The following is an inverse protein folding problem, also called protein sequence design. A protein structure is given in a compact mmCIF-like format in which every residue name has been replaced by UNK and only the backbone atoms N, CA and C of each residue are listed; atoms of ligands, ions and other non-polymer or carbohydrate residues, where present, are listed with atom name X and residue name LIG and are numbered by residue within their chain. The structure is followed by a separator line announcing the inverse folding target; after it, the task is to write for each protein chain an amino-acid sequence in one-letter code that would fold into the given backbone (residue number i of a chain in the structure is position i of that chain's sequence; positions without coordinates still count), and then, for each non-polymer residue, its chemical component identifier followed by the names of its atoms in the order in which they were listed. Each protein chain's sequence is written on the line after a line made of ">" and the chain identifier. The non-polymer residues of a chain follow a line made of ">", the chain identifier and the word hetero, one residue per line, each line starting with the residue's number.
data_IF_300216540658
#
_entry.id   IF_300216540658
#
_cell.length_a   1.000
_cell.length_b   1.000
_cell.length_c   1.000
_cell.angle_alpha   90.00
_cell.angle_beta   90.00
_cell.angle_gamma   90.00
#
_symmetry.space_group_name_H-M   'P 1'
#
loop_
_entity.id
_entity.type
_entity.pdbx_description
1 polymer ?
#
# COMPACT_ATOMS: atom_id res chain seq x y z
N UNK A 1 -47.44 -15.34 22.24
CA UNK A 1 -47.51 -15.45 20.48
C UNK A 1 -46.54 -14.49 19.68
N UNK A 2 -45.73 -14.68 18.65
CA UNK A 2 -44.88 -13.90 18.26
C UNK A 2 -45.59 -12.95 17.37
N UNK A 3 -44.75 -11.71 16.88
CA UNK A 3 -45.01 -10.70 15.87
C UNK A 3 -45.81 -10.82 14.67
N UNK A 4 -46.99 -10.92 14.20
CA UNK A 4 -46.78 -11.25 12.60
C UNK A 4 -47.05 -9.55 12.10
N UNK A 5 -46.04 -9.37 10.88
CA UNK A 5 -46.50 -8.67 9.71
C UNK A 5 -47.38 -8.47 8.99
N UNK A 6 -48.33 -7.66 9.54
CA UNK A 6 -49.65 -7.18 8.38
C UNK A 6 -49.29 -6.17 7.11
N UNK A 7 -49.71 -6.97 5.70
CA UNK A 7 -50.06 -5.67 4.76
C UNK A 7 -50.21 -4.09 5.27
N UNK A 8 -49.69 -3.39 4.47
CA UNK A 8 -50.54 -2.19 4.97
C UNK A 8 -51.86 -2.02 4.38
N UNK A 9 -52.56 -2.48 3.42
CA UNK A 9 -53.77 -2.59 2.97
C UNK A 9 -54.55 -3.38 3.88
N UNK A 10 -53.96 -4.57 4.21
CA UNK A 10 -55.13 -5.07 5.45
C UNK A 10 -55.30 -3.97 6.63
N UNK A 11 -54.23 -3.20 7.03
CA UNK A 11 -54.35 -2.33 8.02
C UNK A 11 -55.32 -1.51 7.63
N UNK A 12 -55.05 -0.72 6.77
CA UNK A 12 -56.15 0.38 6.53
C UNK A 12 -57.89 -0.42 5.91
N UNK A 13 -58.05 -1.37 5.52
CA UNK A 13 -59.18 -2.64 5.68
C UNK A 13 -59.34 -2.81 6.61
N UNK A 14 -58.58 -2.64 7.35
CA UNK A 14 -59.27 -3.25 8.96
C UNK A 14 -59.83 -1.81 9.49
N UNK A 15 -59.22 -0.53 9.58
CA UNK A 15 -59.56 0.73 10.07
C UNK A 15 -61.07 1.17 9.63
N UNK A 16 -60.48 0.50 8.11
CA UNK A 16 -61.73 1.57 7.13
C UNK A 16 -63.33 0.38 7.89
N UNK A 17 -62.99 -0.65 7.26
CA UNK A 17 -64.18 -1.55 8.55
C UNK A 17 -64.63 -1.37 9.74
N UNK A 18 -63.97 -0.79 10.47
CA UNK A 18 -64.39 -0.52 11.94
C UNK A 18 -64.87 0.60 12.02
N UNK A 19 -64.59 1.95 10.98
CA UNK A 19 -65.10 3.04 10.93
C UNK A 19 -66.47 2.78 10.47
N UNK A 20 -66.48 1.82 9.96
CA UNK A 20 -68.17 1.19 8.89
C UNK A 20 -68.94 0.69 10.19
N UNK A 21 -68.57 0.20 11.63
CA UNK A 21 -68.92 -0.36 12.77
C UNK A 21 -69.10 -1.86 12.60
N UNK A 22 -68.29 -2.54 11.33
CA UNK A 22 -68.69 -3.76 11.59
C UNK A 22 -67.84 -4.80 12.95
N UNK A 23 -68.31 -5.75 13.13
CA UNK A 23 -67.76 -6.85 14.08
C UNK A 23 -66.36 -6.87 13.92
N UNK A 24 -65.41 -7.56 15.04
CA UNK A 24 -64.32 -7.82 14.73
C UNK A 24 -64.00 -9.42 14.17
N UNK A 25 -64.83 -10.42 14.29
CA UNK A 25 -65.29 -11.27 13.95
C UNK A 25 -65.66 -11.44 12.45
N UNK A 26 -66.60 -10.27 11.84
CA UNK A 26 -67.17 -10.54 10.52
C UNK A 26 -65.42 -9.83 9.59
N UNK A 27 -64.77 -9.03 10.21
CA UNK A 27 -63.47 -8.17 10.18
C UNK A 27 -62.32 -9.14 9.59
N UNK A 28 -62.51 -9.99 10.69
CA UNK A 28 -61.65 -11.54 10.27
C UNK A 28 -61.65 -12.53 9.58
N UNK A 29 -63.20 -12.43 9.34
CA UNK A 29 -63.92 -13.52 8.03
C UNK A 29 -63.78 -13.15 7.09
N UNK A 30 -64.12 -11.52 6.57
CA UNK A 30 -63.81 -10.63 5.47
C UNK A 30 -62.61 -10.62 4.79
N UNK A 31 -61.41 -10.47 5.70
CA UNK A 31 -59.77 -10.71 5.38
C UNK A 31 -59.38 -11.61 5.21
N UNK A 32 -59.78 -12.83 5.74
CA UNK A 32 -58.83 -13.96 5.75
C UNK A 32 -58.21 -14.10 6.91
N UNK A 33 -58.18 -13.50 8.01
CA UNK A 33 -56.54 -13.32 8.78
C UNK A 33 -57.22 -12.94 10.49
N UNK A 34 -56.94 -13.81 11.02
CA UNK A 34 -57.07 -13.64 12.44
C UNK A 34 -56.03 -12.27 13.29
N UNK A 35 -56.61 -11.28 13.46
CA UNK A 35 -56.04 -10.25 13.71
C UNK A 35 -56.05 -10.32 15.18
N UNK A 36 -55.31 -9.93 16.01
CA UNK A 36 -55.20 -10.03 17.46
C UNK A 36 -55.75 -8.77 17.59
N UNK A 37 -56.74 -8.66 19.29
CA UNK A 37 -57.07 -7.79 20.15
C UNK A 37 -56.53 -6.46 20.33
N UNK A 38 -55.07 -6.39 20.39
CA UNK A 38 -54.04 -5.50 20.44
C UNK A 38 -53.16 -5.15 19.20
N UNK A 39 -53.39 -5.80 18.12
CA UNK A 39 -53.37 -4.93 16.95
C UNK A 39 -54.74 -4.18 16.57
N UNK A 40 -55.93 -4.59 17.01
CA UNK A 40 -57.22 -3.68 16.63
C UNK A 40 -56.75 -2.32 16.92
N UNK A 41 -56.76 -2.22 18.58
CA UNK A 41 -56.29 -1.49 19.61
C UNK A 41 -55.64 -0.39 19.21
N UNK A 42 -54.31 -0.92 18.97
CA UNK A 42 -53.19 0.11 18.28
C UNK A 42 -53.49 0.78 16.95
N UNK A 43 -54.08 -0.04 15.57
CA UNK A 43 -54.50 0.47 14.66
C UNK A 43 -55.49 1.62 14.46
N UNK A 44 -56.56 1.62 15.81
CA UNK A 44 -57.51 2.46 15.87
C UNK A 44 -57.02 3.48 16.27
N UNK A 45 -55.97 3.23 17.62
CA UNK A 45 -55.31 4.29 18.42
C UNK A 45 -54.95 5.27 17.67
N UNK A 46 -53.70 4.82 16.65
CA UNK A 46 -53.26 5.69 15.81
C UNK A 46 -54.04 5.91 14.37
N UNK A 47 -54.87 5.66 14.06
CA UNK A 47 -56.12 6.36 13.34
C UNK A 47 -56.45 7.63 13.95
N UNK A 48 -57.42 7.29 15.24
CA UNK A 48 -57.68 8.42 15.85
C UNK A 48 -56.63 9.65 16.31
N UNK A 49 -55.34 9.50 16.75
CA UNK A 49 -54.40 10.12 17.07
C UNK A 49 -53.94 11.22 15.33
N UNK A 50 -53.76 10.16 14.86
CA UNK A 50 -52.94 10.77 13.60
C UNK A 50 -53.51 11.14 12.09
N UNK A 51 -54.89 10.63 12.45
CA UNK A 51 -55.58 10.18 10.86
C UNK A 51 -55.01 9.36 9.88
N UNK A 52 -54.02 8.49 10.18
CA UNK A 52 -53.07 8.11 9.49
C UNK A 52 -53.12 6.33 10.28
N UNK A 53 -53.55 4.94 8.94
CA UNK A 53 -53.01 3.77 9.37
C UNK A 53 -51.66 3.26 9.68
N UNK A 54 -50.79 4.11 8.81
CA UNK A 54 -49.33 3.51 9.07
C UNK A 54 -48.51 4.38 9.44
N UNK A 55 -47.70 4.30 10.31
CA UNK A 55 -46.83 5.26 10.59
C UNK A 55 -45.72 5.57 9.60
N UNK A 56 -45.24 7.29 9.43
CA UNK A 56 -44.26 7.31 8.42
C UNK A 56 -43.07 6.86 9.24
N UNK A 57 -42.41 5.88 8.38
CA UNK A 57 -40.79 5.59 8.90
C UNK A 57 -39.68 6.96 9.26
N UNK A 58 -40.29 7.79 8.96
CA UNK A 58 -39.21 8.57 9.68
C UNK A 58 -39.78 9.51 10.69
N UNK A 59 -40.89 9.42 11.34
CA UNK A 59 -41.23 9.71 12.44
C UNK A 59 -40.93 8.96 13.31
N UNK A 60 -40.55 7.64 13.34
CA UNK A 60 -40.31 6.65 14.01
C UNK A 60 -39.09 7.29 15.07
N UNK A 61 -38.99 6.93 16.09
CA UNK A 61 -37.82 7.42 17.15
C UNK A 61 -36.33 6.39 16.76
N UNK A 62 -35.70 6.64 16.57
CA UNK A 62 -34.81 5.68 16.28
C UNK A 62 -34.35 5.07 17.29
N UNK A 63 -35.04 3.26 17.29
CA UNK A 63 -35.23 2.58 17.94
C UNK A 63 -34.09 1.30 18.14
N UNK A 64 -32.58 1.75 17.88
CA UNK A 64 -31.51 1.03 17.68
C UNK A 64 -30.50 0.92 19.13
N UNK A 65 -29.88 -0.18 18.98
CA UNK A 65 -28.70 -0.01 20.03
C UNK A 65 -28.02 1.86 19.66
N UNK A 66 -27.96 2.15 20.50
CA UNK A 66 -27.15 3.40 20.89
C UNK A 66 -25.56 3.50 20.73
N UNK A 67 -25.40 3.90 19.66
CA UNK A 67 -23.55 4.13 19.07
C UNK A 67 -22.96 3.95 20.22
N UNK A 68 -22.31 3.22 20.81
CA UNK A 68 -21.05 2.45 21.42
C UNK A 68 -20.40 3.82 21.50
N UNK A 69 -19.79 4.16 19.90
CA UNK A 69 -18.67 5.15 20.19
C UNK A 69 -19.54 6.13 20.06
N UNK A 70 -18.64 7.41 21.23
CA UNK A 70 -19.50 9.20 21.19
C UNK A 70 -17.94 9.54 20.03
N UNK A 71 -19.11 10.97 19.29
CA UNK A 71 -18.25 11.53 18.68
C UNK A 71 -16.97 12.19 19.49
N UNK A 72 -16.90 11.98 20.78
CA UNK A 72 -15.27 12.38 21.32
C UNK A 72 -14.36 11.05 20.70
N UNK A 73 -15.07 9.87 21.24
CA UNK A 73 -14.47 8.99 21.07
C UNK A 73 -13.63 8.48 19.52
N UNK A 74 -14.60 9.04 18.33
CA UNK A 74 -14.10 9.25 17.39
C UNK A 74 -13.22 9.73 17.11
N UNK A 75 -12.89 11.15 17.47
CA UNK A 75 -11.95 12.28 17.15
C UNK A 75 -10.30 11.72 17.84
N UNK A 76 -10.99 11.15 18.92
CA UNK A 76 -9.56 10.61 19.67
C UNK A 76 -8.98 9.36 18.79
N UNK A 77 -9.45 8.12 18.21
CA UNK A 77 -9.08 7.22 17.43
C UNK A 77 -8.35 8.09 16.59
N UNK A 78 -8.99 9.07 15.53
CA UNK A 78 -8.52 9.24 14.48
C UNK A 78 -6.90 10.07 14.71
N UNK A 79 -7.35 11.03 15.74
CA UNK A 79 -5.69 11.04 16.35
C UNK A 79 -4.75 10.39 16.73
N UNK A 80 -5.29 9.48 17.51
CA UNK A 80 -4.24 8.27 17.63
C UNK A 80 -4.02 7.65 16.81
N UNK A 81 -4.68 7.49 15.38
CA UNK A 81 -4.41 7.04 14.01
C UNK A 81 -3.31 7.20 13.24
N UNK A 82 -3.42 9.15 13.56
CA UNK A 82 -2.44 9.82 13.02
C UNK A 82 -1.11 9.69 13.41
N UNK A 83 -1.14 10.13 14.69
CA UNK A 83 0.13 10.26 15.98
C UNK A 83 1.02 8.73 15.53
N UNK A 84 0.16 7.48 15.84
CA UNK A 84 0.93 6.16 15.91
C UNK A 84 0.06 4.96 14.28
N UNK A 85 0.30 5.22 13.19
CA UNK A 85 -0.49 4.52 12.15
C UNK A 85 0.06 3.35 12.25
N UNK A 86 0.88 2.76 13.24
CA UNK A 86 1.28 1.45 13.35
C UNK A 86 0.35 0.45 14.39
N UNK A 87 -0.26 1.04 14.92
CA UNK A 87 -1.03 0.06 15.91
C UNK A 87 -1.72 -0.96 15.55
N UNK A 88 -1.73 -1.77 16.26
CA UNK A 88 -2.87 -2.96 16.55
C UNK A 88 -4.24 -3.01 16.64
N UNK A 89 -5.23 -3.35 16.35
CA UNK A 89 -6.67 -3.30 17.10
C UNK A 89 -6.86 -3.20 18.39
N UNK A 90 -6.26 -4.44 18.80
CA UNK A 90 -5.63 -4.58 20.18
C UNK A 90 -5.65 -3.68 21.17
N UNK A 91 -4.23 -2.97 20.54
CA UNK A 91 -3.62 -1.89 21.47
C UNK A 91 -4.63 -0.66 20.96
N UNK A 92 -5.15 -0.34 20.07
CA UNK A 92 -5.97 0.61 19.89
C UNK A 92 -6.88 0.76 21.06
N UNK A 93 -7.66 -0.68 21.17
CA UNK A 93 -9.05 -0.67 22.17
C UNK A 93 -8.08 -0.52 23.37
N UNK A 94 -6.82 -0.74 23.59
CA UNK A 94 -6.77 -0.66 25.20
C UNK A 94 -6.37 0.91 25.06
N UNK A 95 -5.82 1.57 24.19
CA UNK A 95 -6.29 2.99 24.27
C UNK A 95 -6.93 3.43 24.48
N UNK A 96 -7.82 3.42 23.79
CA UNK A 96 -9.44 3.80 23.97
C UNK A 96 -9.90 3.13 25.40
N UNK A 97 -9.97 2.08 26.10
CA UNK A 97 -10.21 1.85 27.19
C UNK A 97 -9.33 2.77 28.02
N UNK A 98 -8.08 3.42 28.06
CA UNK A 98 -7.40 3.62 28.88
C UNK A 98 -8.06 5.43 29.37
N UNK A 99 -8.17 5.73 28.24
CA UNK A 99 -8.70 7.24 27.71
C UNK A 99 -10.09 7.76 28.33
N UNK A 100 -10.98 6.48 28.30
CA UNK A 100 -12.18 7.16 27.71
C UNK A 100 -13.14 6.50 28.79
N UNK A 101 -12.62 5.03 29.42
CA UNK A 101 -12.93 3.28 30.50
C UNK A 101 -14.46 2.85 29.06
N UNK A 102 -14.24 3.10 27.79
CA UNK A 102 -14.97 2.15 26.94
C UNK A 102 -14.32 1.37 26.43
N UNK A 103 -15.29 0.04 26.76
CA UNK A 103 -14.40 -1.11 26.32
C UNK A 103 -15.38 -1.80 25.16
N UNK A 104 -14.62 -1.53 23.96
CA UNK A 104 -15.47 -2.05 22.72
C UNK A 104 -14.82 -3.48 22.34
N UNK A 105 -15.50 -4.42 21.94
CA UNK A 105 -15.12 -5.86 21.23
C UNK A 105 -14.29 -5.36 20.18
N UNK A 106 -13.16 -6.13 19.75
CA UNK A 106 -12.61 -5.59 18.69
C UNK A 106 -13.38 -5.65 16.94
N UNK A 107 -14.23 -6.57 17.18
CA UNK A 107 -14.64 -6.69 16.10
C UNK A 107 -15.83 -5.07 15.52
N UNK A 108 -16.11 -5.12 16.46
CA UNK A 108 -17.07 -3.91 17.08
C UNK A 108 -16.36 -2.33 16.42
N UNK A 109 -14.95 -2.62 17.17
CA UNK A 109 -13.98 -1.20 16.78
C UNK A 109 -13.81 -1.16 15.47
N UNK A 110 -13.21 -2.39 14.91
CA UNK A 110 -12.97 -2.69 13.38
C UNK A 110 -14.17 -2.50 12.19
N UNK A 111 -15.34 -2.36 12.96
CA UNK A 111 -16.51 -2.36 11.76
C UNK A 111 -16.63 -0.68 12.14
N UNK A 112 -16.69 0.21 12.94
CA UNK A 112 -16.77 1.20 13.17
C UNK A 112 -15.19 1.88 12.50
N UNK A 113 -14.42 1.37 12.31
CA UNK A 113 -13.76 1.81 11.84
C UNK A 113 -13.62 2.31 10.25
N UNK A 114 -14.14 1.50 10.16
CA UNK A 114 -14.63 1.30 8.31
C UNK A 114 -15.71 1.97 8.18
N UNK A 115 -17.16 1.83 8.79
CA UNK A 115 -18.06 2.30 8.35
C UNK A 115 -18.68 3.22 8.75
N UNK A 116 -18.04 3.74 9.93
CA UNK A 116 -18.30 4.55 10.63
C UNK A 116 -17.60 6.14 11.03
N UNK A 117 -16.03 5.35 10.39
CA UNK A 117 -15.00 6.50 10.03
C UNK A 117 -14.07 6.79 8.50
N UNK A 118 -14.59 5.68 8.05
CA UNK A 118 -14.12 5.38 6.72
C UNK A 118 -12.15 5.57 6.36
N UNK A 119 -11.94 4.87 7.41
CA UNK A 119 -10.94 4.48 7.63
C UNK A 119 -10.64 3.04 7.17
N UNK A 120 -9.28 2.90 6.02
CA UNK A 120 -8.79 1.76 5.21
C UNK A 120 -7.99 1.42 5.74
N UNK A 121 -7.51 -0.16 5.78
CA UNK A 121 -6.18 -0.70 5.94
C UNK A 121 -5.12 -0.68 4.68
N UNK A 122 -4.25 0.05 4.52
CA UNK A 122 -3.41 0.09 3.66
C UNK A 122 -1.95 -0.33 4.17
N UNK A 123 -1.07 -1.45 3.11
CA UNK A 123 0.06 -1.54 3.13
C UNK A 123 0.86 0.11 3.05
N UNK A 124 1.20 -0.20 4.67
CA UNK A 124 2.53 1.06 4.91
C UNK A 124 3.41 1.10 4.04
N UNK A 125 4.07 2.44 3.16
CA UNK A 125 5.22 2.72 2.88
C UNK A 125 6.13 3.07 3.65
N UNK A 126 6.93 2.04 3.84
CA UNK A 126 8.58 1.85 4.14
C UNK A 126 9.37 3.02 3.45
N UNK A 127 9.31 4.23 4.43
CA UNK A 127 10.38 5.13 3.64
C UNK A 127 11.97 4.86 4.42
N UNK A 128 13.02 4.76 3.48
CA UNK A 128 14.08 5.37 4.38
C UNK A 128 14.42 6.19 5.64
N UNK A 129 14.65 5.67 6.52
CA UNK A 129 15.09 7.13 7.16
C UNK A 129 16.14 8.01 6.83
N UNK A 130 17.42 7.54 5.83
CA UNK A 130 18.43 8.07 5.52
C UNK A 130 18.33 8.81 4.35
N UNK A 131 16.43 8.73 3.98
CA UNK A 131 16.41 9.67 2.65
C UNK A 131 16.29 10.75 3.09
N UNK A 132 17.32 11.55 2.81
CA UNK A 132 16.25 13.38 2.69
C UNK A 132 15.92 13.40 1.75
N UNK A 133 14.33 13.94 1.70
CA UNK A 133 13.94 14.93 0.52
C UNK A 133 14.84 16.31 0.58
N UNK A 134 15.36 17.00 1.20
CA UNK A 134 15.86 18.34 0.65
C UNK A 134 17.12 17.89 -0.56
N UNK A 135 17.89 16.59 -0.10
CA UNK A 135 18.71 16.39 -0.91
C UNK A 135 18.37 15.72 -2.66
N UNK A 136 17.06 15.16 -2.21
CA UNK A 136 16.70 14.63 -3.43
C UNK A 136 15.75 15.70 -4.59
N UNK A 137 15.21 17.08 -3.68
CA UNK A 137 14.99 18.06 -4.44
C UNK A 137 16.06 18.66 -5.45
N UNK A 138 17.02 18.51 -4.28
CA UNK A 138 18.45 19.68 -5.02
C UNK A 138 18.83 18.62 -6.25
N UNK A 139 18.86 17.31 -5.53
CA UNK A 139 19.00 16.76 -7.01
C UNK A 139 18.04 16.32 -8.07
N UNK A 140 17.00 16.46 -7.98
CA UNK A 140 15.94 16.50 -9.47
C UNK A 140 16.14 17.98 -10.37
N UNK A 141 16.20 19.24 -9.26
CA UNK A 141 16.78 20.54 -9.72
C UNK A 141 17.93 20.53 -10.50
N UNK A 142 18.85 20.11 -10.45
CA UNK A 142 20.53 19.61 -10.91
C UNK A 142 20.35 18.93 -12.61
N UNK A 143 19.69 17.79 -11.90
CA UNK A 143 19.50 17.54 -13.18
C UNK A 143 18.05 17.09 -14.15
N UNK A 144 17.58 18.78 -13.83
CA UNK A 144 16.54 19.04 -14.63
C UNK A 144 17.07 19.72 -16.18
N UNK A 145 18.05 20.11 -16.19
CA UNK A 145 18.24 20.66 -17.30
C UNK A 145 19.23 19.53 -18.24
N UNK A 146 19.50 18.18 -18.03
CA UNK A 146 20.26 17.63 -18.53
C UNK A 146 18.89 16.34 -18.91
N UNK A 147 19.51 16.31 -20.48
CA UNK A 147 18.31 15.38 -21.50
C UNK A 147 17.98 13.64 -21.22
N UNK A 148 17.60 13.42 -20.61
CA UNK A 148 17.10 11.92 -20.52
C UNK A 148 18.24 11.02 -21.77
N UNK A 149 18.22 11.22 -22.85
CA UNK A 149 19.22 10.47 -23.94
C UNK A 149 20.85 9.97 -23.71
N UNK A 150 21.54 11.36 -22.38
CA UNK A 150 22.24 11.14 -21.63
C UNK A 150 22.80 10.16 -20.36
N UNK A 151 21.47 9.96 -19.93
CA UNK A 151 21.22 9.65 -18.56
C UNK A 151 21.33 7.97 -19.04
N UNK A 152 22.49 7.34 -18.31
CA UNK A 152 22.62 5.53 -17.93
C UNK A 152 22.26 5.81 -16.55
N UNK A 153 21.16 4.64 -16.18
CA UNK A 153 21.17 4.01 -15.06
C UNK A 153 21.85 2.51 -14.74
N UNK A 154 22.56 2.57 -14.14
CA UNK A 154 22.70 1.26 -13.40
C UNK A 154 22.58 0.72 -11.97
N UNK A 155 22.93 -0.29 -11.10
CA UNK A 155 21.95 -1.05 -10.23
C UNK A 155 22.45 -2.09 -10.19
N UNK A 156 22.62 -2.76 -8.84
CA UNK A 156 23.17 -4.42 -8.72
C UNK A 156 21.85 -4.83 -8.69
N UNK A 157 21.64 -6.24 -9.45
CA UNK A 157 20.22 -7.08 -9.04
C UNK A 157 20.34 -8.36 -8.70
N UNK A 158 19.68 -9.13 -7.94
CA UNK A 158 19.90 -10.41 -7.25
C UNK A 158 19.08 -11.43 -7.67
N UNK A 159 19.46 -12.55 -9.04
CA UNK A 159 18.50 -13.43 -9.42
C UNK A 159 18.94 -14.35 -7.98
N UNK A 160 17.76 -15.03 -7.91
CA UNK A 160 17.90 -16.21 -7.47
C UNK A 160 16.78 -17.29 -7.12
N UNK A 161 16.94 -18.45 -7.19
CA UNK A 161 15.94 -19.48 -7.23
C UNK A 161 14.23 -18.97 -6.79
N UNK A 162 13.63 -19.53 -7.72
CA UNK A 162 12.50 -19.00 -7.61
C UNK A 162 11.73 -19.35 -5.79
N UNK A 163 12.54 -20.99 -5.88
CA UNK A 163 12.12 -21.05 -3.85
C UNK A 163 11.94 -19.94 -3.32
N UNK A 164 13.23 -19.54 -3.39
CA UNK A 164 13.34 -18.36 -2.34
C UNK A 164 12.62 -17.16 -2.77
N UNK A 165 12.02 -16.95 -3.24
CA UNK A 165 11.29 -15.88 -3.94
C UNK A 165 9.67 -15.66 -3.26
N UNK A 166 9.19 -16.83 -2.81
CA UNK A 166 7.61 -17.50 -2.81
C UNK A 166 7.12 -17.44 -0.86
N UNK A 167 7.00 -15.89 -0.70
CA UNK A 167 6.59 -16.14 0.83
C UNK A 167 5.39 -16.55 0.93
N UNK A 168 4.26 -16.49 0.34
CA UNK A 168 3.15 -17.05 0.44
C UNK A 168 2.94 -18.17 -0.01
N UNK A 169 2.31 -19.90 0.83
CA UNK A 169 1.89 -20.94 0.63
C UNK A 169 0.30 -21.15 0.43
N UNK A 170 -0.34 -21.94 0.42
CA UNK A 170 -1.78 -22.24 0.54
C UNK A 170 -2.10 -23.26 1.20
N UNK A 171 -2.80 -23.21 1.73
CA UNK A 171 -3.30 -24.47 3.16
C UNK A 171 -4.92 -24.15 3.05
N UNK A 172 -5.30 -25.41 3.50
CA UNK A 172 -6.94 -25.24 4.11
C UNK A 172 -7.04 -24.46 5.11
N UNK A 173 -8.26 -23.71 5.32
CA UNK A 173 -8.26 -23.09 6.60
C UNK A 173 -8.36 -23.61 7.86
N UNK A 174 -7.62 -23.21 9.30
CA UNK A 174 -7.17 -24.18 10.17
C UNK A 174 -5.69 -24.94 10.22
N UNK A 175 -4.95 -24.92 8.77
CA UNK A 175 -3.82 -26.48 8.29
C UNK A 175 -3.13 -25.24 8.25
N UNK A 176 -1.54 -25.66 9.19
CA UNK A 176 -0.51 -25.14 8.40
C UNK A 176 -0.16 -25.48 6.97
N UNK A 177 0.28 -24.29 6.35
CA UNK A 177 1.59 -24.34 4.78
C UNK A 177 2.50 -24.38 5.19
N UNK A 178 2.99 -25.88 5.26
CA UNK A 178 4.53 -25.73 5.08
C UNK A 178 5.09 -26.31 4.00
N UNK A 179 6.26 -25.33 3.67
CA UNK A 179 7.24 -25.67 2.46
C UNK A 179 8.42 -25.95 3.30
N UNK A 180 9.14 -26.90 2.48
CA UNK A 180 10.22 -27.19 2.71
C UNK A 180 11.44 -26.61 2.08
N UNK A 181 12.25 -25.76 2.00
CA UNK A 181 13.02 -25.19 0.94
C UNK A 181 14.21 -26.24 0.72
N UNK A 182 14.66 -26.76 -0.56
CA UNK A 182 15.01 -27.72 -1.00
C UNK A 182 16.63 -27.04 -1.32
N UNK A 183 16.62 -26.27 -1.30
CA UNK A 183 18.31 -25.39 -1.69
C UNK A 183 18.11 -24.13 -1.29
N UNK A 184 18.91 -24.38 0.18
CA UNK A 184 18.81 -22.91 1.09
C UNK A 184 20.21 -21.77 0.98
N UNK A 185 20.87 -23.01 -0.14
CA UNK A 185 21.94 -22.27 -1.12
C UNK A 185 22.28 -22.03 -2.01
N UNK A 186 20.95 -22.06 -2.81
CA UNK A 186 20.78 -21.74 -4.31
C UNK A 186 21.76 -20.89 -5.17
N UNK A 187 22.47 -21.19 -6.05
CA UNK A 187 23.51 -20.45 -6.60
C UNK A 187 22.83 -19.09 -6.73
N UNK A 188 23.51 -18.23 -6.34
CA UNK A 188 23.14 -16.52 -6.59
C UNK A 188 23.78 -15.71 -7.64
N UNK A 189 23.52 -15.61 -8.50
CA UNK A 189 23.82 -14.90 -9.66
C UNK A 189 23.43 -13.01 -9.57
N UNK A 190 24.32 -12.52 -9.78
CA UNK A 190 24.53 -10.88 -9.46
C UNK A 190 24.69 -10.51 -10.81
N UNK A 191 23.75 -9.30 -11.15
CA UNK A 191 23.32 -8.80 -12.60
C UNK A 191 23.24 -7.25 -12.15
N UNK A 192 24.22 -6.89 -13.23
CA UNK A 192 24.79 -5.79 -13.55
C UNK A 192 24.24 -4.83 -14.58
N UNK A 193 23.57 -4.87 -14.97
CA UNK A 193 22.75 -3.56 -16.07
C UNK A 193 22.85 -2.57 -16.06
N UNK A 194 23.12 -2.15 -17.20
CA UNK A 194 23.33 -0.33 -17.81
C UNK A 194 21.73 -0.55 -19.18
N UNK A 195 20.81 0.62 -18.43
CA UNK A 195 19.49 1.09 -19.11
C UNK A 195 19.99 2.63 -19.18
N UNK A 196 19.59 2.55 -20.46
CA UNK A 196 19.37 3.92 -21.29
C UNK A 196 18.05 4.60 -21.54
N UNK A 197 17.89 5.78 -22.21
CA UNK A 197 16.79 6.01 -22.53
C UNK A 197 16.36 4.96 -23.53
N UNK A 198 17.27 4.68 -24.47
CA UNK A 198 16.93 3.26 -25.77
C UNK A 198 16.72 2.04 -25.38
N UNK A 199 16.92 1.79 -23.84
CA UNK A 199 16.49 0.66 -23.81
C UNK A 199 18.09 0.07 -22.67
N UNK A 200 18.07 -1.55 -22.91
CA UNK A 200 19.57 -2.07 -22.33
C UNK A 200 20.28 -1.72 -23.22
N UNK A 201 21.09 -1.09 -22.84
CA UNK A 201 22.57 -0.96 -22.89
C UNK A 201 23.75 -2.21 -23.21
N UNK A 202 23.83 -2.52 -21.96
CA UNK A 202 24.40 -3.76 -21.15
C UNK A 202 24.61 -4.25 -20.34
N UNK A 203 24.63 -5.50 -20.17
CA UNK A 203 24.48 -6.52 -18.48
C UNK A 203 25.44 -7.45 -18.96
N UNK A 204 26.07 -7.10 -17.28
CA UNK A 204 27.32 -8.88 -17.18
C UNK A 204 26.59 -9.24 -15.86
N UNK A 205 26.80 -10.45 -15.73
CA UNK A 205 26.25 -11.42 -15.01
C UNK A 205 27.33 -12.33 -14.45
N UNK A 206 27.46 -12.23 -12.82
CA UNK A 206 28.71 -12.97 -12.33
C UNK A 206 27.94 -13.81 -11.17
N UNK A 207 28.42 -14.62 -11.03
CA UNK A 207 27.95 -15.44 -9.09
C UNK A 207 28.47 -15.18 -8.30
N UNK A 208 29.38 -14.34 -8.55
CA UNK A 208 30.12 -13.28 -7.37
C UNK A 208 29.20 -12.25 -7.07
N UNK A 209 29.92 -11.48 -5.76
CA UNK A 209 29.41 -10.48 -5.36
C UNK A 209 30.28 -8.88 -5.77
N UNK A 210 29.42 -8.19 -6.09
CA UNK A 210 30.01 -7.40 -7.00
C UNK A 210 30.87 -6.15 -5.97
N UNK A 211 31.82 -6.34 -6.05
CA UNK A 211 32.93 -5.08 -5.51
C UNK A 211 33.13 -4.06 -6.20
N UNK A 212 33.58 -2.93 -5.95
CA UNK A 212 33.89 -1.80 -6.54
C UNK A 212 34.84 -1.85 -7.69
N UNK A 213 36.10 -2.60 -7.76
CA UNK A 213 36.63 -3.04 -8.93
C UNK A 213 35.72 -3.93 -10.13
N UNK A 214 35.32 -4.54 -9.84
CA UNK A 214 34.09 -5.50 -10.85
C UNK A 214 32.78 -4.39 -11.52
N UNK A 215 32.36 -3.25 -10.55
CA UNK A 215 31.67 -2.67 -10.87
C UNK A 215 32.42 -1.10 -12.23
N UNK A 216 34.10 -0.89 -11.70
CA UNK A 216 34.64 -0.41 -12.15
C UNK A 216 35.37 -1.14 -13.69
N UNK A 217 35.24 -2.26 -13.30
CA UNK A 217 35.60 -2.70 -14.75
C UNK A 217 34.44 -3.22 -15.64
N UNK A 218 32.71 -3.25 -15.80
CA UNK A 218 31.80 -3.48 -15.90
C UNK A 218 31.66 -1.96 -16.55
N UNK A 219 31.99 -0.64 -16.08
CA UNK A 219 32.32 0.29 -16.78
C UNK A 219 32.94 0.69 -17.70
N UNK A 220 34.04 -0.11 -17.63
CA UNK A 220 35.12 0.35 -18.35
C UNK A 220 35.21 -0.39 -19.89
N UNK A 221 34.98 -1.75 -19.29
CA UNK A 221 35.17 -2.65 -20.07
C UNK A 221 33.77 -3.16 -20.71
N UNK A 222 32.87 -3.05 -20.58
CA UNK A 222 31.70 -3.71 -20.62
C UNK A 222 30.90 -2.59 -21.04
N UNK A 223 30.33 -1.76 -20.39
CA UNK A 223 29.26 -0.47 -20.62
C UNK A 223 30.14 0.51 -22.20
N UNK A 224 31.26 1.16 -21.67
CA UNK A 224 32.04 2.60 -22.58
C UNK A 224 32.31 1.21 -23.96
N UNK A 225 32.99 0.02 -23.65
CA UNK A 225 33.11 -0.82 -24.61
C UNK A 225 31.73 -1.08 -25.68
N UNK A 226 30.43 -1.18 -25.43
CA UNK A 226 29.54 -1.51 -26.36
C UNK A 226 28.93 -0.17 -26.86
N UNK A 227 29.32 1.04 -26.25
CA UNK A 227 28.70 2.34 -26.47
C UNK A 227 29.82 2.49 -27.73
N UNK A 228 31.04 2.15 -27.86
CA UNK A 228 32.49 2.47 -28.78
C UNK A 228 32.13 2.05 -30.19
N UNK A 229 31.39 0.57 -29.85
CA UNK A 229 31.00 -0.59 -30.83
C UNK A 229 29.83 0.63 -31.69
N UNK A 230 28.30 0.75 -31.25
CA UNK A 230 27.15 1.14 -31.77
C UNK A 230 27.63 2.63 -32.37
N UNK A 231 28.44 3.30 -31.98
CA UNK A 231 28.89 4.10 -32.75
C UNK A 231 29.98 4.52 -33.69
N UNK A 232 30.35 2.78 -33.97
CA UNK A 232 31.67 2.49 -34.97
C UNK A 232 33.11 2.64 -34.76
N UNK A 233 33.24 3.59 -33.66
CA UNK A 233 34.20 4.19 -33.23
C UNK A 233 35.59 3.45 -32.90
N UNK A 234 34.99 1.87 -32.60
CA UNK A 234 36.29 0.94 -32.62
C UNK A 234 36.74 0.48 -33.63
N UNK A 235 35.62 0.37 -35.22
CA UNK A 235 35.60 0.17 -36.10
C UNK A 235 37.14 0.69 -36.85
N UNK A 236 37.18 2.07 -36.48
CA UNK A 236 38.35 3.20 -37.57
C UNK A 236 39.46 3.23 -36.34
N UNK A 237 39.63 2.65 -35.28
CA UNK A 237 40.39 2.75 -34.16
C UNK A 237 42.13 2.01 -34.25
N UNK A 238 43.30 2.65 -34.76
CA UNK A 238 44.14 1.86 -35.01
C UNK A 238 44.73 1.00 -33.45
N UNK A 239 44.28 1.34 -32.96
CA UNK A 239 44.13 0.47 -31.17
C UNK A 239 43.20 0.57 -30.25
N UNK A 240 42.16 0.16 -30.41
CA UNK A 240 40.96 -0.45 -29.97
C UNK A 240 41.02 -0.26 -28.27
N UNK A 241 42.21 -1.02 -27.56
CA UNK A 241 42.05 -0.81 -26.17
C UNK A 241 42.66 0.79 -25.90
N UNK A 242 43.46 1.25 -26.68
CA UNK A 242 43.92 2.66 -26.00
C UNK A 242 42.35 3.57 -26.15
N UNK A 243 41.85 3.36 -27.60
CA UNK A 243 40.39 4.11 -27.67
C UNK A 243 39.33 4.18 -26.44
N UNK A 244 39.56 2.92 -26.00
CA UNK A 244 38.13 2.31 -24.53
C UNK A 244 38.94 3.05 -23.79
N UNK A 245 40.05 3.21 -23.55
CA UNK A 245 40.23 3.53 -21.94
C UNK A 245 40.68 5.15 -22.22
N UNK A 246 40.90 5.65 -22.73
CA UNK A 246 40.81 7.01 -23.45
C UNK A 246 39.25 7.45 -23.39
N UNK A 247 38.31 7.46 -23.67
CA UNK A 247 36.93 7.15 -23.57
C UNK A 247 36.15 7.25 -22.57
N UNK A 248 37.02 6.58 -21.71
CA UNK A 248 36.80 5.95 -20.68
C UNK A 248 36.81 6.42 -19.20
N UNK A 249 38.56 7.39 -19.47
CA UNK A 249 39.01 8.21 -19.12
C UNK A 249 37.94 9.52 -18.87
N UNK A 250 38.04 9.43 -20.03
CA UNK A 250 36.97 11.43 -20.47
C UNK A 250 35.79 11.15 -20.01
N UNK A 251 34.79 9.93 -19.87
CA UNK A 251 33.29 10.07 -19.41
C UNK A 251 33.42 9.36 -17.99
N UNK A 252 34.48 8.90 -17.18
CA UNK A 252 34.26 8.50 -16.40
C UNK A 252 35.67 9.08 -15.42
N UNK A 253 35.64 10.18 -15.04
CA UNK A 253 36.29 10.93 -14.70
C UNK A 253 36.63 10.69 -12.79
N UNK A 254 37.61 10.36 -12.62
CA UNK A 254 37.98 9.89 -10.92
C UNK A 254 37.28 10.85 -10.02
N UNK A 255 37.03 11.95 -10.55
CA UNK A 255 36.56 13.07 -9.51
C UNK A 255 35.33 13.13 -9.22
N UNK A 256 34.50 12.66 -10.56
CA UNK A 256 33.20 12.43 -10.89
C UNK A 256 32.75 11.43 -10.00
N UNK A 257 33.37 10.19 -10.40
CA UNK A 257 32.94 9.04 -9.27
C UNK A 257 33.36 9.38 -7.43
N UNK A 258 34.51 10.07 -7.07
CA UNK A 258 34.40 10.65 -5.97
C UNK A 258 32.84 11.61 -5.66
N UNK A 259 32.81 12.56 -6.52
CA UNK A 259 31.35 13.29 -6.34
C UNK A 259 30.37 12.46 -5.96
N UNK A 260 29.70 11.88 -6.86
CA UNK A 260 29.16 10.68 -6.71
C UNK A 260 28.94 9.84 -4.85
N UNK A 261 30.44 9.60 -5.03
CA UNK A 261 30.01 8.41 -3.86
C UNK A 261 29.78 9.67 -2.12
N UNK A 262 30.56 11.00 -2.60
CA UNK A 262 30.30 11.82 -1.67
C UNK A 262 28.72 11.76 -1.58
N UNK A 263 27.97 12.30 -2.91
CA UNK A 263 26.68 12.47 -2.85
C UNK A 263 25.60 11.78 -2.08
N UNK A 264 26.02 10.06 -2.21
CA UNK A 264 25.54 8.94 -2.13
C UNK A 264 25.71 9.24 -0.03
N UNK A 265 26.82 10.15 0.54
CA UNK A 265 26.86 9.82 2.26
C UNK A 265 28.34 9.30 2.06
N UNK A 266 28.92 8.46 1.26
CA UNK A 266 30.14 7.35 1.44
C UNK A 266 31.03 8.31 1.51
N UNK A 267 32.00 8.65 3.05
CA UNK A 267 33.53 9.20 3.12
C UNK A 267 34.12 8.83 2.23
N UNK A 268 34.49 9.51 1.39
CA UNK A 268 35.19 9.92 0.52
C UNK A 268 36.71 10.51 0.66
N UNK A 269 37.70 10.48 0.88
CA UNK A 269 39.03 11.23 1.42
C UNK A 269 39.13 12.29 0.28
N UNK A 270 39.26 13.36 0.89
CA UNK A 270 39.48 14.45 -0.58
C UNK A 270 40.89 14.18 -0.56
N UNK A 271 41.11 13.84 -1.72
CA UNK A 271 42.56 13.64 -2.39
C UNK A 271 43.15 15.12 -2.97
N UNK A 272 42.84 15.58 -2.69
CA UNK A 272 43.43 16.95 -3.43
C UNK A 272 44.52 17.72 -3.03
N UNK A 273 45.94 16.58 -2.13
CA UNK A 273 46.78 16.51 -1.68
C UNK A 273 47.99 15.52 -2.09
N UNK A 274 47.39 14.74 -3.13
CA UNK A 274 48.27 13.34 -2.84
C UNK A 274 48.58 13.70 -4.79
N UNK A 275 49.46 14.22 -5.02
CA UNK A 275 50.39 14.11 -6.49
C UNK A 275 50.19 12.55 -7.26
N UNK A 276 49.66 11.77 -6.41
CA UNK A 276 50.03 10.52 -7.20
C UNK A 276 49.12 9.57 -7.62
N UNK A 277 47.64 10.41 -7.84
CA UNK A 277 46.28 9.89 -8.76
C UNK A 277 46.83 10.00 -10.11
N UNK A 278 48.36 10.11 -10.66
CA UNK A 278 48.45 9.54 -12.16
C UNK A 278 48.70 8.13 -11.85
N UNK A 279 48.59 7.40 -10.68
CA UNK A 279 48.97 6.20 -10.82
C UNK A 279 47.60 5.86 -10.12
N UNK A 280 46.08 5.81 -10.44
CA UNK A 280 45.42 4.37 -11.01
C UNK A 280 46.45 3.64 -12.29
N UNK A 281 47.34 3.53 -12.13
CA UNK A 281 47.65 2.36 -12.82
C UNK A 281 46.69 1.37 -12.27
N UNK A 282 45.76 1.04 -13.70
CA UNK A 282 44.57 -0.03 -13.95
C UNK A 282 45.69 -1.33 -14.22
N UNK A 283 46.66 -1.80 -13.22
CA UNK A 283 47.76 -2.67 -13.54
C UNK A 283 46.60 -3.80 -13.90
N UNK A 284 47.12 -4.81 -15.09
CA UNK A 284 46.26 -5.62 -15.61
C UNK A 284 45.76 -6.89 -14.47
#
# INVERSE_FOLDING_TARGET
>A
MGYRKYDPGTKIATVRMIAQSYSRLAICEALGFLISRQSFNCWIELYRVTQRVIRDPSQYEQKGPTRLLTTEDQVFIKELLCSEPGLFLDELQERLYDETDTLLSLTTLHRNLIEDMEVTLKKANTVNIKKSLVAKHEFIERMATVPAEYLVFSDESLIFSKDLLQTYSCSTKGNEANRTISDPNATRFTLIPAIGFNGLLEVTVTDENVKGRNFAHFLKYSLVKSDLRRSQALVQAADPKWEIERTAYQVILARLCQKLFRHAGYLCPDTLDEPDLQEYHFCE
#
